data_IF_529631389162
#
_entry.id   IF_529631389162
#
_cell.length_a   1.000
_cell.length_b   1.000
_cell.length_c   1.000
_cell.angle_alpha   90.00
_cell.angle_beta   90.00
_cell.angle_gamma   90.00
#
_symmetry.space_group_name_H-M   'P 1'
#
loop_
_entity.id
_entity.type
_entity.pdbx_description
1 polymer ?
#
# COMPACT_ATOMS: atom_id res chain seq x y z
N UNK A 1 -12.36 23.15 18.66
CA UNK A 1 -10.72 23.79 17.38
C UNK A 1 -11.23 23.53 16.17
N UNK A 2 -10.81 23.71 15.21
CA UNK A 2 -10.59 23.24 13.99
C UNK A 2 -9.19 22.84 13.45
N UNK A 3 -8.92 21.38 12.89
CA UNK A 3 -6.88 21.58 12.70
C UNK A 3 -6.71 22.34 11.90
N UNK A 4 -7.79 23.44 11.25
CA UNK A 4 -7.28 24.93 10.52
C UNK A 4 -7.24 25.88 11.21
N UNK A 5 -7.25 26.09 12.53
CA UNK A 5 -7.08 27.02 13.34
C UNK A 5 -5.45 26.36 14.14
N UNK A 6 -4.99 25.51 14.29
CA UNK A 6 -3.62 24.96 14.60
C UNK A 6 -3.17 25.58 14.02
N UNK A 7 -1.71 25.90 14.64
CA UNK A 7 -0.44 26.80 13.90
C UNK A 7 0.26 25.53 12.93
N UNK A 8 0.80 25.60 11.89
CA UNK A 8 1.78 24.77 10.79
C UNK A 8 2.95 25.10 11.49
N UNK A 9 3.89 24.13 11.54
CA UNK A 9 5.32 24.35 12.24
C UNK A 9 5.76 23.52 13.08
N UNK A 10 6.56 22.93 13.33
CA UNK A 10 7.48 22.23 14.37
C UNK A 10 7.82 22.82 15.66
N UNK A 11 6.92 24.09 16.35
CA UNK A 11 7.27 25.13 17.27
C UNK A 11 6.91 24.24 18.38
N UNK A 12 7.66 24.77 19.41
CA UNK A 12 6.95 24.29 20.93
C UNK A 12 5.75 24.13 21.66
N UNK A 13 5.36 25.78 21.02
CA UNK A 13 3.98 26.10 21.17
C UNK A 13 2.83 24.91 20.29
N UNK A 14 3.19 25.05 18.83
CA UNK A 14 2.40 24.13 17.79
C UNK A 14 2.25 22.68 18.74
N UNK A 15 3.55 22.22 19.10
CA UNK A 15 3.77 20.89 19.52
C UNK A 15 2.59 20.52 20.77
N UNK A 16 2.41 21.66 21.67
CA UNK A 16 1.59 21.62 22.58
C UNK A 16 -0.18 21.79 22.27
N UNK A 17 -0.23 22.08 21.22
CA UNK A 17 -1.39 22.58 20.59
C UNK A 17 -1.94 21.58 19.81
N UNK A 18 -0.73 20.79 19.74
CA UNK A 18 -1.28 19.29 18.81
C UNK A 18 -1.58 18.38 19.91
N UNK A 19 -0.91 18.55 20.61
CA UNK A 19 -1.22 16.88 22.08
C UNK A 19 -2.38 17.33 22.38
N UNK A 20 -2.78 18.48 22.87
CA UNK A 20 -4.48 18.71 23.19
C UNK A 20 -5.28 18.18 22.24
N UNK A 21 -5.22 17.99 21.28
CA UNK A 21 -6.31 17.31 20.21
C UNK A 21 -6.11 15.89 20.15
N UNK A 22 -5.29 15.25 21.16
CA UNK A 22 -4.95 13.90 21.29
C UNK A 22 -6.45 13.09 21.73
N UNK A 23 -7.19 12.36 21.35
CA UNK A 23 -8.67 11.70 21.74
C UNK A 23 -9.54 12.34 20.67
N UNK A 24 -9.34 13.45 20.07
CA UNK A 24 -10.51 14.21 19.56
C UNK A 24 -10.62 13.12 17.95
N UNK A 25 -12.19 13.17 17.75
CA UNK A 25 -12.59 12.32 16.55
C UNK A 25 -12.16 13.69 15.05
N UNK A 26 -11.19 14.17 14.78
CA UNK A 26 -10.59 14.99 13.76
C UNK A 26 -10.43 14.60 12.67
N UNK A 27 -10.00 12.87 12.50
CA UNK A 27 -9.38 12.12 11.28
C UNK A 27 -10.43 11.74 9.72
N UNK A 28 -10.39 12.49 9.03
CA UNK A 28 -11.36 12.16 7.96
C UNK A 28 -10.51 10.62 7.11
N UNK A 29 -11.41 9.41 7.60
CA UNK A 29 -11.09 8.48 6.79
C UNK A 29 -11.53 8.19 5.65
N UNK A 30 -11.16 7.28 4.72
CA UNK A 30 -11.10 6.73 3.39
C UNK A 30 -12.60 6.07 3.02
N UNK A 31 -13.05 5.39 4.02
CA UNK A 31 -14.08 4.86 4.34
C UNK A 31 -15.40 5.96 4.72
N UNK A 32 -15.11 7.25 4.65
CA UNK A 32 -16.10 8.47 5.02
C UNK A 32 -16.32 8.15 6.53
N UNK A 33 -15.43 7.63 7.36
CA UNK A 33 -15.93 7.73 8.59
C UNK A 33 -14.48 9.09 9.64
N UNK A 34 -14.90 8.44 10.27
CA UNK A 34 -13.88 9.65 10.99
C UNK A 34 -13.17 9.15 12.90
N UNK A 35 -11.96 8.92 12.22
CA UNK A 35 -10.77 8.81 13.47
C UNK A 35 -10.54 9.41 14.54
N UNK A 36 -9.74 9.15 15.80
CA UNK A 36 -9.51 9.67 16.74
C UNK A 36 -7.63 9.57 16.33
N UNK A 37 -7.20 11.23 16.72
CA UNK A 37 -5.82 11.40 17.01
C UNK A 37 -5.53 10.17 18.43
N UNK A 38 -4.80 9.04 17.56
CA UNK A 38 -4.16 8.92 18.88
C UNK A 38 -2.78 7.75 18.30
N UNK A 39 -1.76 7.57 19.60
CA UNK A 39 -0.79 7.32 19.17
C UNK A 39 -0.79 5.43 19.51
N UNK A 40 -1.69 4.90 19.49
CA UNK A 40 -1.84 3.42 20.18
C UNK A 40 -2.13 2.63 18.72
N UNK A 41 -3.38 3.27 18.00
CA UNK A 41 -3.81 2.62 16.71
C UNK A 41 -3.09 3.96 15.11
N UNK A 42 -2.12 3.85 14.36
CA UNK A 42 -1.95 4.59 14.08
C UNK A 42 -3.03 4.77 12.79
N UNK A 43 -3.44 5.57 12.42
CA UNK A 43 -4.11 5.94 10.86
C UNK A 43 -2.98 6.06 9.94
N UNK A 44 -2.83 5.43 8.29
CA UNK A 44 -2.12 5.50 7.70
C UNK A 44 -2.29 6.88 6.37
N UNK A 45 -1.00 7.28 6.76
CA UNK A 45 -0.98 8.25 5.22
C UNK A 45 -0.34 7.47 3.88
N UNK A 46 -1.19 7.74 3.00
CA UNK A 46 -1.10 6.78 1.70
C UNK A 46 -1.74 7.14 0.56
N UNK A 47 -0.98 7.65 -0.66
CA UNK A 47 -1.26 7.71 -1.97
C UNK A 47 -2.49 6.84 -2.43
N UNK A 48 -3.12 7.47 -3.86
CA UNK A 48 -4.38 6.34 -4.01
C UNK A 48 -3.41 5.28 -4.43
N UNK A 49 -2.51 4.73 -5.26
CA UNK A 49 -2.06 3.56 -5.45
C UNK A 49 -1.56 2.74 -4.60
N UNK A 50 -1.13 3.40 -2.97
CA UNK A 50 -0.77 2.76 -1.93
C UNK A 50 -1.93 2.29 -1.28
N UNK A 51 -2.86 3.04 -1.37
CA UNK A 51 -4.48 2.41 -0.31
C UNK A 51 -4.89 1.54 -1.47
N UNK A 52 -4.77 1.05 -3.12
CA UNK A 52 -5.16 0.26 -3.82
C UNK A 52 -4.44 -0.93 -3.45
N UNK A 53 -3.46 -0.96 -2.99
CA UNK A 53 -2.90 -2.65 -2.56
C UNK A 53 -3.91 -3.30 -1.28
N UNK A 54 -4.15 -2.15 -0.54
CA UNK A 54 -5.05 -2.91 0.96
C UNK A 54 -6.09 -2.41 1.03
N UNK A 55 -7.40 -2.39 -0.26
CA UNK A 55 -8.56 -2.22 -0.17
C UNK A 55 -9.45 -2.55 0.85
N UNK A 56 -8.86 -3.73 1.53
CA UNK A 56 -9.83 -4.02 2.69
C UNK A 56 -9.20 -2.64 3.90
N UNK A 57 -8.30 -2.18 4.10
CA UNK A 57 -7.79 -1.29 5.08
C UNK A 57 -8.62 0.10 4.68
N UNK A 58 -9.59 0.70 3.94
CA UNK A 58 -10.03 1.72 4.26
C UNK A 58 -10.57 2.68 5.33
N UNK A 59 -10.92 1.95 6.34
CA UNK A 59 -10.82 2.58 7.60
C UNK A 59 -10.08 2.39 8.26
N UNK A 60 -8.71 2.57 7.80
CA UNK A 60 -7.42 2.94 8.04
C UNK A 60 -6.56 4.31 7.47
N UNK A 61 -6.91 4.04 6.44
CA UNK A 61 -6.04 5.03 5.99
C UNK A 61 -7.04 6.74 6.04
N UNK A 62 -5.94 7.27 6.03
CA UNK A 62 -6.76 8.83 5.99
C UNK A 62 -6.94 9.63 4.80
N UNK A 63 -8.06 10.02 4.89
CA UNK A 63 -8.57 10.65 3.43
C UNK A 63 -8.10 11.07 2.53
N UNK A 64 -7.97 10.92 1.22
CA UNK A 64 -7.08 11.28 0.46
C UNK A 64 -7.50 12.75 0.13
N UNK A 65 -8.79 13.06 0.31
CA UNK A 65 -8.94 14.52 0.11
C UNK A 65 -8.63 15.54 1.63
N UNK A 66 -8.68 14.70 2.62
CA UNK A 66 -7.62 15.02 3.90
C UNK A 66 -6.47 15.37 3.53
N UNK A 67 -5.95 14.23 3.30
CA UNK A 67 -4.75 14.58 2.67
C UNK A 67 -3.91 15.76 2.06
N UNK A 68 -4.78 15.83 0.65
CA UNK A 68 -4.66 17.38 -0.34
C UNK A 68 -4.99 18.46 0.63
N UNK A 69 -6.02 18.53 1.36
CA UNK A 69 -6.71 19.90 1.90
C UNK A 69 -5.34 20.14 2.95
N UNK A 70 -4.55 19.19 3.66
CA UNK A 70 -3.57 19.49 5.16
C UNK A 70 -2.55 19.38 4.59
N UNK A 71 -1.79 19.51 3.65
CA UNK A 71 -1.09 18.73 2.89
C UNK A 71 0.56 19.16 4.00
N UNK A 72 0.57 20.70 4.24
CA UNK A 72 1.48 20.66 4.81
C UNK A 72 1.61 20.30 6.31
N UNK A 73 0.66 20.04 6.95
CA UNK A 73 0.53 19.40 7.98
C UNK A 73 1.11 17.98 7.94
N UNK A 74 0.45 17.01 7.29
CA UNK A 74 1.21 15.66 6.62
C UNK A 74 2.40 15.39 6.08
N UNK A 75 3.45 16.37 5.61
CA UNK A 75 4.77 16.65 5.16
C UNK A 75 5.10 16.76 6.28
N UNK A 76 5.15 17.47 7.38
CA UNK A 76 5.54 18.11 8.61
C UNK A 76 5.71 16.32 9.57
N UNK A 77 6.73 16.03 10.04
CA UNK A 77 7.47 14.84 10.13
C UNK A 77 7.03 14.80 11.69
N UNK A 78 7.17 16.00 12.06
CA UNK A 78 6.75 17.06 14.00
C UNK A 78 5.75 16.11 14.05
N UNK A 79 5.08 16.68 13.02
CA UNK A 79 3.00 16.52 13.22
C UNK A 79 2.71 14.75 12.92
N UNK A 80 3.07 15.02 11.86
CA UNK A 80 2.93 13.33 11.62
C UNK A 80 3.54 12.37 12.93
N UNK A 81 4.33 12.56 13.66
CA UNK A 81 4.86 11.51 14.95
C UNK A 81 3.88 12.22 16.01
N UNK A 82 3.43 13.07 16.22
CA UNK A 82 2.87 13.93 17.04
C UNK A 82 1.27 13.45 17.49
N UNK A 83 1.05 13.18 16.02
CA UNK A 83 -0.72 12.71 16.04
C UNK A 83 -0.70 11.72 16.15
N UNK A 84 0.36 10.43 15.71
CA UNK A 84 0.59 9.28 15.66
C UNK A 84 0.15 8.80 14.56
N UNK A 85 0.54 9.53 13.60
CA UNK A 85 0.61 8.65 12.18
C UNK A 85 1.57 7.85 11.43
N UNK A 86 1.03 6.70 11.44
CA UNK A 86 2.04 6.24 10.25
C UNK A 86 2.07 6.22 9.03
N UNK A 87 3.51 6.37 8.14
CA UNK A 87 3.33 6.58 6.58
C UNK A 87 3.29 4.82 6.47
N UNK A 88 2.68 5.16 4.77
CA UNK A 88 3.02 4.10 4.01
C UNK A 88 3.92 3.51 3.82
N UNK A 89 4.41 1.99 4.12
CA UNK A 89 5.39 1.30 3.83
C UNK A 89 5.72 -0.11 3.43
N UNK A 90 6.35 -1.01 2.49
CA UNK A 90 6.61 -2.09 2.80
C UNK A 90 6.30 -3.09 4.03
N UNK A 91 6.35 -2.41 4.79
CA UNK A 91 6.22 -3.14 6.51
C UNK A 91 5.26 -3.42 6.71
N UNK A 92 4.14 -2.04 6.61
CA UNK A 92 2.77 -2.13 6.89
C UNK A 92 2.08 -2.65 5.56
N UNK A 93 2.41 -2.90 4.08
CA UNK A 93 2.12 -3.54 3.51
C UNK A 93 1.97 -5.22 3.53
N UNK A 94 3.40 -5.74 3.99
CA UNK A 94 3.89 -6.79 4.14
C UNK A 94 3.04 -7.69 5.20
N UNK A 95 2.72 -6.18 6.63
CA UNK A 95 1.86 -6.76 7.78
C UNK A 95 0.38 -7.36 7.75
N UNK A 96 -0.42 -6.99 6.36
CA UNK A 96 -1.35 -6.85 6.02
C UNK A 96 -1.65 -7.64 4.91
N UNK A 97 -0.94 -8.56 4.48
CA UNK A 97 -0.95 -9.18 3.27
C UNK A 97 -2.06 -10.35 3.20
N UNK A 98 -2.20 -10.72 4.74
CA UNK A 98 -3.14 -11.81 4.93
C UNK A 98 -4.98 -11.00 4.69
N UNK A 99 -5.15 -9.94 4.23
CA UNK A 99 -6.33 -9.41 3.55
C UNK A 99 -6.16 -9.62 2.19
N UNK A 100 -5.02 -9.75 1.63
CA UNK A 100 -5.07 -9.97 0.11
C UNK A 100 -4.84 -11.23 -0.56
N UNK A 101 -3.95 -11.99 0.22
CA UNK A 101 -3.42 -13.75 -0.74
C UNK A 101 -3.86 -14.41 0.58
N UNK A 102 -4.31 -15.49 -0.20
CA UNK A 102 -4.98 -16.82 0.50
C UNK A 102 -4.43 -17.34 1.47
N UNK A 103 -4.84 -17.85 2.70
CA UNK A 103 -3.77 -18.06 3.94
C UNK A 103 -3.83 -18.90 3.27
N UNK A 104 -3.70 -20.11 2.67
CA UNK A 104 -3.35 -21.40 1.86
C UNK A 104 -2.17 -21.09 1.39
N UNK A 105 -1.63 -19.95 0.87
CA UNK A 105 0.09 -19.06 -0.14
C UNK A 105 0.62 -18.81 0.95
N UNK A 106 0.36 -18.77 2.47
CA UNK A 106 1.30 -18.44 3.48
C UNK A 106 2.31 -19.45 3.48
N UNK A 107 3.85 -19.32 3.00
CA UNK A 107 4.99 -20.36 3.28
C UNK A 107 5.18 -21.23 2.27
N UNK A 108 3.97 -21.13 1.51
CA UNK A 108 4.45 -22.14 0.25
C UNK A 108 5.49 -21.55 -0.51
N UNK A 109 6.20 -22.67 -1.24
CA UNK A 109 7.45 -22.24 -2.23
C UNK A 109 6.62 -21.83 -3.59
N UNK A 110 5.75 -22.63 -4.19
CA UNK A 110 5.02 -22.46 -5.41
C UNK A 110 3.71 -22.28 -4.92
N UNK A 111 3.06 -21.72 -5.77
CA UNK A 111 1.19 -21.56 -5.99
C UNK A 111 0.83 -21.21 -7.57
N UNK A 112 0.26 -22.01 -7.84
CA UNK A 112 -0.97 -21.87 -9.20
C UNK A 112 -1.30 -20.75 -9.12
N UNK A 113 -0.86 -19.87 -10.12
CA UNK A 113 -1.48 -18.39 -10.14
C UNK A 113 -2.54 -18.48 -11.30
N UNK A 114 -3.93 -18.14 -11.21
CA UNK A 114 -4.67 -18.09 -12.04
C UNK A 114 -5.53 -16.81 -12.52
N UNK A 115 -4.72 -15.63 -12.67
CA UNK A 115 -5.35 -14.32 -12.32
C UNK A 115 -6.69 -13.97 -13.44
N UNK A 116 -6.84 -14.92 -14.71
CA UNK A 116 -7.86 -14.55 -15.39
C UNK A 116 -9.29 -15.56 -14.96
N UNK A 117 -9.09 -16.95 -14.16
CA UNK A 117 -10.20 -17.63 -13.81
C UNK A 117 -10.50 -17.35 -12.45
N UNK A 118 -9.75 -16.49 -11.93
CA UNK A 118 -10.65 -15.55 -10.49
C UNK A 118 -10.78 -16.71 -9.40
N UNK A 119 -10.09 -17.33 -9.10
CA UNK A 119 -10.27 -18.05 -8.04
C UNK A 119 -10.18 -18.05 -6.49
N UNK A 120 -8.82 -17.78 -6.81
CA UNK A 120 -8.53 -17.49 -5.42
C UNK A 120 -6.57 -16.81 -5.89
N UNK A 121 -6.44 -15.77 -5.18
CA UNK A 121 -5.59 -14.68 -5.39
C UNK A 121 -5.25 -13.30 -5.62
N UNK A 122 -4.61 -12.77 -5.59
CA UNK A 122 -4.21 -11.29 -6.18
C UNK A 122 -4.18 -10.80 -8.02
N UNK A 123 -4.85 -10.40 -8.37
CA UNK A 123 -5.05 -9.97 -9.64
C UNK A 123 -3.48 -9.81 -10.42
N UNK A 124 -3.70 -9.48 -11.79
CA UNK A 124 -2.61 -9.34 -12.40
C UNK A 124 -2.13 -7.56 -12.13
N UNK A 125 -3.31 -6.75 -12.50
CA UNK A 125 -2.72 -5.56 -12.06
C UNK A 125 -2.26 -5.39 -10.67
N UNK A 126 -3.01 -6.07 -9.93
CA UNK A 126 -2.50 -5.97 -8.30
C UNK A 126 -1.08 -6.48 -8.08
N UNK A 127 -0.35 -7.11 -8.72
CA UNK A 127 0.87 -7.57 -8.86
C UNK A 127 1.60 -6.74 -9.07
N UNK A 128 1.08 -6.09 -10.42
CA UNK A 128 2.04 -5.23 -11.22
C UNK A 128 2.26 -3.66 -10.04
N UNK A 129 0.62 -3.20 -9.75
CA UNK A 129 1.29 -2.53 -8.76
C UNK A 129 1.90 -2.21 -7.64
N UNK A 130 1.76 -3.86 -6.87
CA UNK A 130 2.67 -4.42 -5.94
C UNK A 130 3.96 -4.19 -6.16
N UNK A 131 4.42 -4.56 -7.26
CA UNK A 131 6.20 -4.26 -8.38
C UNK A 131 6.36 -2.65 -7.97
N UNK A 132 5.69 -1.75 -8.43
CA UNK A 132 5.67 -0.50 -8.50
C UNK A 132 6.37 -0.17 -7.13
N UNK A 133 5.50 -0.56 -5.75
CA UNK A 133 5.58 0.01 -4.77
C UNK A 133 6.74 -0.78 -4.01
N UNK A 134 7.04 -2.19 -4.18
CA UNK A 134 7.96 -3.07 -3.74
C UNK A 134 9.20 -3.31 -5.01
N UNK A 135 10.36 -2.47 -4.77
CA UNK A 135 11.52 -2.44 -5.77
C UNK A 135 12.23 -4.08 -5.85
N UNK A 136 12.08 -4.75 -6.53
CA UNK A 136 12.65 -6.30 -6.64
C UNK A 136 14.39 -5.82 -6.77
N UNK A 137 14.80 -4.86 -6.65
CA UNK A 137 16.61 -4.60 -6.32
C UNK A 137 16.41 -3.87 -4.84
N UNK A 138 15.63 -3.77 -3.80
CA UNK A 138 15.40 -3.24 -2.91
C UNK A 138 15.37 -5.22 -1.94
N UNK A 139 16.29 -5.76 -1.87
CA UNK A 139 16.51 -7.22 -0.73
C UNK A 139 15.95 -6.69 0.53
N UNK A 140 15.85 -5.72 1.12
CA UNK A 140 15.11 -6.06 2.35
C UNK A 140 13.53 -5.50 2.04
N UNK A 141 13.07 -5.00 1.08
CA UNK A 141 11.65 -4.39 1.10
C UNK A 141 11.21 -6.20 0.33
N UNK A 142 11.38 -6.65 0.08
CA UNK A 142 11.38 -8.06 -0.59
C UNK A 142 11.59 -9.27 0.20
N UNK A 143 12.49 -8.74 1.16
CA UNK A 143 12.64 -9.92 2.40
C UNK A 143 10.97 -9.95 3.09
N UNK A 144 10.73 -8.38 3.32
CA UNK A 144 9.72 -8.46 4.14
C UNK A 144 8.29 -9.44 3.56
N UNK A 145 8.25 -10.00 2.41
CA UNK A 145 7.56 -10.59 2.08
C UNK A 145 7.55 -12.17 1.97
N UNK A 146 9.02 -12.38 2.71
CA UNK A 146 9.59 -13.76 2.57
C UNK A 146 8.55 -15.05 2.86
N UNK A 147 7.64 -15.23 3.13
CA UNK A 147 6.33 -15.97 3.54
C UNK A 147 5.33 -15.94 2.56
N UNK A 148 5.60 -14.70 1.37
CA UNK A 148 4.30 -15.16 0.89
C UNK A 148 4.85 -15.39 -0.80
N UNK A 149 4.46 -16.25 -1.99
CA UNK A 149 4.78 -16.49 -3.20
C UNK A 149 4.14 -15.35 -4.27
N UNK A 150 4.86 -14.56 -4.44
CA UNK A 150 4.76 -13.12 -5.36
C UNK A 150 5.55 -12.77 -6.21
N UNK A 151 6.79 -13.51 -6.67
CA UNK A 151 7.45 -13.69 -7.89
C UNK A 151 6.96 -14.49 -9.01
N UNK A 152 6.79 -14.00 -9.99
CA UNK A 152 6.13 -14.43 -10.89
C UNK A 152 7.21 -14.83 -11.83
N UNK A 153 6.65 -16.36 -12.24
CA UNK A 153 7.72 -17.60 -12.85
C UNK A 153 7.25 -17.31 -14.86
N UNK A 154 7.59 -17.80 -15.43
CA UNK A 154 7.45 -17.82 -16.88
C UNK A 154 6.43 -19.47 -17.29
N UNK A 155 5.81 -20.29 -15.90
CA UNK A 155 5.33 -21.26 -15.98
C UNK A 155 4.07 -20.83 -15.65
N UNK A 156 3.71 -19.58 -15.39
CA UNK A 156 2.31 -18.84 -15.11
C UNK A 156 2.05 -19.23 -13.05
N UNK A 157 3.17 -19.70 -12.30
CA UNK A 157 2.85 -19.66 -11.12
C UNK A 157 4.11 -18.81 -10.56
N UNK A 158 3.36 -18.26 -8.68
CA UNK A 158 4.02 -17.53 -7.95
C UNK A 158 5.07 -17.96 -7.52
N UNK A 159 6.62 -17.59 -7.12
CA UNK A 159 7.35 -18.30 -6.28
C UNK A 159 7.48 -17.07 -5.07
N UNK A 160 7.78 -18.11 -4.10
CA UNK A 160 8.10 -17.20 -2.33
C UNK A 160 9.40 -16.36 -3.14
N UNK A 161 9.07 -15.11 -1.92
CA UNK A 161 10.01 -14.06 -2.07
C UNK A 161 11.27 -14.40 -1.37
N UNK A 162 11.11 -15.67 -0.52
CA UNK A 162 12.39 -16.10 0.19
C UNK A 162 12.91 -16.36 -0.36
N UNK A 163 12.65 -16.96 -1.81
CA UNK A 163 13.55 -17.31 -3.06
C UNK A 163 14.13 -16.65 -4.16
N UNK A 164 14.09 -14.86 -3.68
CA UNK A 164 14.16 -13.94 -4.49
C UNK A 164 15.50 -13.68 -5.35
N UNK A 165 16.81 -14.44 -4.46
CA UNK A 165 17.97 -14.24 -5.13
C UNK A 165 18.32 -15.41 -6.35
N UNK A 166 17.44 -16.57 -6.12
CA UNK A 166 17.22 -17.87 -6.93
C UNK A 166 16.42 -17.26 -8.23
N UNK A 167 15.67 -16.65 -7.79
CA UNK A 167 14.10 -16.19 -8.89
C UNK A 167 14.86 -14.83 -10.16
N UNK A 168 15.36 -14.07 -9.02
CA UNK A 168 15.90 -13.05 -9.97
C UNK A 168 17.03 -13.31 -10.96
N UNK A 169 18.12 -14.30 -10.51
CA UNK A 169 18.97 -14.81 -11.41
C UNK A 169 18.54 -15.25 -12.57
N UNK A 170 17.25 -16.21 -12.04
CA UNK A 170 16.87 -16.81 -13.47
C UNK A 170 16.23 -15.75 -14.68
N UNK A 171 15.73 -14.57 -13.98
CA UNK A 171 15.28 -13.76 -15.08
C UNK A 171 16.46 -12.77 -15.67
N UNK A 172 17.41 -12.54 -15.40
CA UNK A 172 18.91 -11.45 -15.74
C UNK A 172 19.32 -13.11 -17.41
N UNK A 173 18.52 -14.21 -17.73
CA UNK A 173 18.92 -14.89 -18.36
C UNK A 173 17.57 -15.01 -19.50
N UNK A 174 16.66 -14.60 -19.22
CA UNK A 174 15.43 -14.55 -19.98
C UNK A 174 14.48 -12.97 -20.29
N UNK A 175 14.79 -12.22 -19.77
CA UNK A 175 14.37 -10.85 -19.95
C UNK A 175 14.21 -10.38 -21.61
N UNK A 176 13.27 -10.89 -22.54
CA UNK A 176 12.88 -10.37 -23.54
C UNK A 176 11.79 -9.35 -23.90
N UNK A 177 12.11 -8.40 -24.02
CA UNK A 177 11.19 -7.03 -23.88
C UNK A 177 9.60 -6.98 -23.72
N UNK A 178 9.03 -7.86 -24.61
CA UNK A 178 7.35 -8.51 -24.12
C UNK A 178 6.74 -8.66 -23.21
N UNK A 179 7.74 -8.53 -22.22
CA UNK A 179 6.79 -8.71 -21.09
C UNK A 179 6.14 -7.67 -20.05
N UNK A 180 7.16 -6.93 -20.09
CA UNK A 180 6.67 -5.32 -19.66
C UNK A 180 5.89 -4.70 -20.58
N UNK A 181 5.91 -4.92 -21.61
CA UNK A 181 5.13 -4.10 -22.56
C UNK A 181 3.24 -4.80 -22.57
N UNK A 182 3.47 -6.00 -22.08
CA UNK A 182 1.54 -7.01 -21.79
C UNK A 182 1.13 -6.46 -20.24
N UNK A 183 2.05 -6.02 -19.40
CA UNK A 183 1.75 -5.75 -18.16
C UNK A 183 1.18 -4.41 -17.91
N UNK A 184 2.20 -3.58 -18.87
CA UNK A 184 1.42 -1.99 -18.46
C UNK A 184 -0.08 -1.78 -20.08
N UNK A 185 -0.07 -2.47 -20.54
CA UNK A 185 -1.47 -3.23 -21.72
C UNK A 185 -2.61 -2.80 -20.73
N UNK A 186 -2.14 -4.46 -20.26
CA UNK A 186 -3.20 -4.76 -19.02
C UNK A 186 -3.83 -3.77 -17.91
N UNK A 187 -2.97 -2.83 -17.09
CA UNK A 187 -3.01 -2.29 -16.27
C UNK A 187 -3.76 -0.88 -16.95
N UNK A 188 -3.42 -0.31 -18.28
CA UNK A 188 -3.99 0.52 -19.22
C UNK A 188 -5.46 0.32 -19.29
N UNK A 189 -5.71 -1.00 -19.31
CA UNK A 189 -7.35 -1.32 -19.78
C UNK A 189 -8.24 -1.60 -18.40
N UNK A 190 -7.45 -1.80 -17.14
CA UNK A 190 -8.02 -1.84 -15.88
C UNK A 190 -8.23 -0.23 -15.94
N UNK A 191 -7.35 0.99 -15.45
CA UNK A 191 -7.47 1.75 -15.72
C UNK A 191 -8.77 3.20 -16.36
N UNK A 192 -8.97 2.47 -17.65
CA UNK A 192 -9.74 2.89 -18.26
C UNK A 192 -11.35 2.30 -17.51
N UNK A 193 -11.51 0.98 -17.71
CA UNK A 193 -12.70 0.73 -17.00
C UNK A 193 -13.01 1.67 -15.25
N UNK A 194 -12.00 1.84 -14.66
CA UNK A 194 -12.25 2.35 -13.23
C UNK A 194 -12.97 3.58 -13.38
N UNK A 195 -12.32 4.41 -14.03
CA UNK A 195 -12.68 5.51 -14.60
C UNK A 195 -14.69 5.85 -15.52
N UNK A 196 -14.41 4.89 -16.16
CA UNK A 196 -15.65 4.79 -16.84
C UNK A 196 -16.86 4.38 -15.76
N UNK A 197 -16.19 3.48 -14.55
CA UNK A 197 -17.30 3.20 -12.89
C UNK A 197 -17.63 5.10 -12.22
N UNK A 198 -16.43 5.37 -12.50
CA UNK A 198 -16.67 7.05 -11.74
C UNK A 198 -17.71 7.87 -12.62
N UNK A 199 -17.81 7.85 -13.46
CA UNK A 199 -18.27 8.97 -14.61
C UNK A 199 -20.04 8.56 -14.77
N UNK A 200 -20.39 7.58 -14.18
CA UNK A 200 -21.72 6.96 -13.71
C UNK A 200 -22.19 7.13 -12.92
#
# INVERSE_FOLDING_TARGET
FCLSDAPAGGGAEAQRAWTELHGAALVPLEDGGVGLFSRSSPYILATAHQQSLLPGLKHRFVSLAAQRKFKDFFEDSSFVSTMGFAVFSPSVLANNMNEILPRAWRNEQFVKWDPENGTEGPSRVWLYKFWQEVSLLDAHAVAAFRAWPLLPTTSGELLSCGSADIGLRLCDQVVDGQLSGRLERAAAAEGRELKAREER
#
